data_IF_658051698375
#
_entry.id   IF_658051698375
#
_cell.length_a   1.000
_cell.length_b   1.000
_cell.length_c   1.000
_cell.angle_alpha   90.00
_cell.angle_beta   90.00
_cell.angle_gamma   90.00
#
_symmetry.space_group_name_H-M   'P 1'
#
loop_
_entity.id
_entity.type
_entity.pdbx_description
1 polymer ?
#
# COMPACT_ATOMS: atom_id res chain seq x y z
N UNK A 1 -47.71 -17.69 -25.62
CA UNK A 1 -47.55 -16.69 -25.60
C UNK A 1 -46.62 -16.34 -24.51
N UNK A 2 -45.10 -16.24 -24.56
CA UNK A 2 -43.83 -16.15 -23.74
C UNK A 2 -43.73 -14.70 -23.36
N UNK A 3 -44.06 -14.22 -21.97
CA UNK A 3 -44.56 -13.07 -21.04
C UNK A 3 -43.09 -13.33 -20.69
N UNK A 4 -41.96 -12.23 -21.29
CA UNK A 4 -40.76 -11.51 -21.11
C UNK A 4 -40.62 -11.06 -20.15
N UNK A 5 -40.08 -11.21 -18.93
CA UNK A 5 -40.32 -10.99 -17.38
C UNK A 5 -39.33 -9.67 -16.88
N UNK A 6 -38.38 -9.88 -17.68
CA UNK A 6 -37.44 -8.13 -17.62
C UNK A 6 -36.34 -8.14 -19.09
N UNK A 7 -36.39 -7.29 -19.99
CA UNK A 7 -35.06 -7.03 -20.24
C UNK A 7 -34.35 -6.78 -19.94
N UNK A 8 -33.11 -6.82 -19.64
CA UNK A 8 -32.05 -6.55 -19.59
C UNK A 8 -31.27 -5.69 -20.62
N UNK A 9 -31.79 -4.63 -20.90
CA UNK A 9 -30.75 -3.68 -21.36
C UNK A 9 -29.80 -2.91 -21.18
N UNK A 10 -28.67 -3.25 -22.13
CA UNK A 10 -27.53 -3.01 -21.84
C UNK A 10 -27.93 -1.46 -21.63
N UNK A 11 -26.93 -0.83 -20.83
CA UNK A 11 -26.98 0.50 -20.68
C UNK A 11 -26.60 1.09 -21.45
N UNK A 12 -27.18 1.70 -22.66
CA UNK A 12 -26.47 2.88 -23.57
C UNK A 12 -24.88 3.33 -23.21
N UNK A 13 -23.72 3.20 -24.19
CA UNK A 13 -22.49 4.25 -23.46
C UNK A 13 -23.38 5.32 -23.50
N UNK A 14 -22.89 6.38 -22.42
CA UNK A 14 -23.16 7.78 -22.05
C UNK A 14 -21.42 8.00 -22.51
N UNK A 15 -21.85 8.97 -23.82
CA UNK A 15 -20.51 9.82 -23.97
C UNK A 15 -20.05 10.41 -22.74
N UNK A 16 -18.90 9.62 -22.03
CA UNK A 16 -18.14 10.21 -21.22
C UNK A 16 -17.40 11.91 -21.74
N UNK A 17 -18.03 12.86 -20.71
CA UNK A 17 -17.83 14.09 -20.62
C UNK A 17 -16.30 14.82 -20.68
N UNK A 18 -15.26 13.92 -20.38
CA UNK A 18 -14.19 14.07 -20.49
C UNK A 18 -12.91 12.83 -20.12
N UNK A 19 -11.46 13.67 -20.21
CA UNK A 19 -10.45 12.49 -20.37
C UNK A 19 -10.60 11.32 -19.30
N UNK A 20 -10.57 10.20 -19.38
CA UNK A 20 -11.03 8.86 -18.77
C UNK A 20 -9.35 8.40 -17.86
N UNK A 21 -8.63 8.85 -18.19
CA UNK A 21 -7.39 9.15 -17.12
C UNK A 21 -7.73 9.94 -15.42
N UNK A 22 -8.90 10.42 -15.70
CA UNK A 22 -9.19 11.00 -14.47
C UNK A 22 -10.60 10.85 -13.73
N UNK A 23 -11.17 9.53 -13.95
CA UNK A 23 -12.19 9.19 -13.49
C UNK A 23 -12.27 8.30 -12.53
N UNK A 24 -11.37 7.53 -12.13
CA UNK A 24 -10.92 6.53 -11.36
C UNK A 24 -9.21 6.84 -10.54
N UNK A 25 -9.38 6.80 -9.17
CA UNK A 25 -7.86 6.66 -8.93
C UNK A 25 -6.59 5.54 -9.18
N UNK A 26 -7.40 4.53 -9.51
CA UNK A 26 -5.82 3.53 -10.07
C UNK A 26 -5.56 3.87 -11.40
N UNK A 27 -6.43 4.70 -12.29
CA UNK A 27 -6.07 4.69 -13.69
C UNK A 27 -4.80 5.54 -13.90
N UNK A 28 -4.58 6.77 -13.23
CA UNK A 28 -3.25 7.96 -13.06
C UNK A 28 -2.47 7.15 -12.41
N UNK A 29 -2.80 6.75 -10.85
CA UNK A 29 -1.98 6.18 -10.04
C UNK A 29 -1.00 4.67 -10.74
N UNK A 30 -1.54 3.64 -10.78
CA UNK A 30 -1.20 2.65 -11.31
C UNK A 30 -0.19 3.03 -12.90
N UNK A 31 -0.70 3.83 -13.63
CA UNK A 31 0.16 4.15 -15.23
C UNK A 31 1.21 5.03 -14.36
N UNK A 32 1.42 5.36 -13.49
CA UNK A 32 2.47 6.41 -13.13
C UNK A 32 3.26 5.11 -12.13
N UNK A 33 2.72 4.37 -11.40
CA UNK A 33 3.55 3.69 -10.60
C UNK A 33 4.19 2.67 -11.28
N UNK A 34 3.64 1.76 -12.61
CA UNK A 34 4.38 1.07 -13.27
C UNK A 34 5.22 1.83 -14.36
N UNK A 35 4.89 3.19 -14.66
CA UNK A 35 6.10 3.78 -15.32
C UNK A 35 7.08 3.87 -14.57
N UNK A 36 7.09 4.62 -13.43
CA UNK A 36 7.92 5.14 -12.25
C UNK A 36 8.96 3.73 -11.80
N UNK A 37 8.15 2.22 -12.10
CA UNK A 37 9.26 1.17 -11.60
C UNK A 37 10.14 0.96 -12.58
N UNK A 38 9.29 1.10 -14.13
CA UNK A 38 10.46 0.81 -14.91
C UNK A 38 11.49 1.98 -15.23
N UNK A 39 11.28 3.06 -15.13
CA UNK A 39 12.27 4.24 -15.19
C UNK A 39 13.06 4.14 -13.64
N UNK A 40 12.61 3.74 -12.70
CA UNK A 40 13.74 3.93 -11.33
C UNK A 40 14.22 2.72 -11.32
N UNK A 41 14.64 1.48 -12.18
CA UNK A 41 15.64 1.28 -12.49
C UNK A 41 16.82 1.49 -12.80
N UNK A 42 16.20 2.29 -14.09
CA UNK A 42 17.68 3.08 -15.00
C UNK A 42 17.92 4.36 -14.51
N UNK A 43 17.27 5.34 -13.57
CA UNK A 43 18.04 5.87 -12.34
C UNK A 43 18.63 5.69 -11.57
N UNK A 44 18.29 4.28 -10.85
CA UNK A 44 19.29 3.36 -10.08
C UNK A 44 20.61 3.23 -10.66
N UNK A 45 21.01 2.51 -12.12
CA UNK A 45 22.10 2.02 -13.04
C UNK A 45 22.65 3.72 -13.01
N UNK A 46 22.17 4.97 -13.44
CA UNK A 46 22.48 5.90 -13.68
C UNK A 46 23.17 6.63 -12.49
N UNK A 47 22.71 6.33 -11.13
CA UNK A 47 23.19 6.79 -9.91
C UNK A 47 24.01 6.12 -9.36
N UNK A 48 24.35 4.81 -9.38
CA UNK A 48 25.63 3.75 -9.53
C UNK A 48 26.50 3.56 -10.31
N UNK A 49 26.33 4.43 -11.66
CA UNK A 49 27.29 4.96 -12.64
C UNK A 49 27.82 6.18 -12.48
N UNK A 50 27.31 6.76 -11.54
CA UNK A 50 28.12 8.55 -10.87
C UNK A 50 27.30 9.63 -11.96
N UNK A 51 26.60 8.92 -12.99
CA UNK A 51 26.01 10.20 -13.92
C UNK A 51 24.96 10.57 -13.55
N UNK A 52 24.14 10.70 -12.22
CA UNK A 52 23.26 11.21 -11.67
C UNK A 52 23.52 12.47 -11.12
N UNK A 53 24.72 12.98 -10.84
CA UNK A 53 25.69 13.75 -9.45
C UNK A 53 25.21 13.50 -8.23
N UNK A 54 24.91 14.35 -7.38
CA UNK A 54 24.85 14.55 -5.90
C UNK A 54 22.87 14.49 -5.37
N UNK A 55 22.33 13.26 -6.01
CA UNK A 55 21.26 13.73 -5.48
C UNK A 55 20.57 13.59 -3.60
N UNK A 56 20.04 14.27 -3.48
CA UNK A 56 19.49 14.75 -1.84
C UNK A 56 19.32 13.46 -1.31
N UNK A 57 18.76 12.65 -2.08
CA UNK A 57 18.40 10.67 -1.69
C UNK A 57 19.34 10.05 -2.25
N UNK A 58 20.31 9.12 -2.17
CA UNK A 58 21.17 8.40 -2.49
C UNK A 58 21.37 7.26 -2.04
N UNK A 59 21.70 5.91 -2.32
CA UNK A 59 21.95 4.82 -1.94
C UNK A 59 20.97 3.82 -1.36
N UNK A 60 21.16 3.01 -0.60
CA UNK A 60 20.02 2.12 -0.08
C UNK A 60 18.71 2.74 -0.20
N UNK A 61 18.83 3.87 1.24
CA UNK A 61 17.42 5.08 1.50
C UNK A 61 16.96 5.64 0.50
N UNK A 62 17.36 5.89 -0.63
CA UNK A 62 16.61 6.18 -1.81
C UNK A 62 15.93 5.25 -2.43
N UNK A 63 16.81 4.29 -2.39
CA UNK A 63 15.42 3.02 -2.92
C UNK A 63 14.78 2.41 -2.16
N UNK A 64 14.67 2.67 -0.79
CA UNK A 64 13.64 2.05 0.54
C UNK A 64 12.90 2.68 -0.12
N UNK A 65 12.81 4.45 -0.07
CA UNK A 65 11.79 5.55 -0.16
C UNK A 65 11.04 5.75 -1.04
N UNK A 66 11.83 5.73 -2.27
CA UNK A 66 11.13 5.08 -3.54
C UNK A 66 10.47 3.98 -3.74
N UNK A 67 10.78 2.53 -3.14
CA UNK A 67 9.61 1.71 -3.57
C UNK A 67 8.78 1.82 -2.31
N UNK A 68 8.57 2.34 -1.35
CA UNK A 68 7.52 2.22 -0.15
C UNK A 68 6.49 3.26 -0.57
N UNK A 69 7.18 4.83 -0.49
CA UNK A 69 6.85 6.17 -0.32
C UNK A 69 6.58 6.69 -2.35
N UNK A 70 7.05 6.05 -3.06
CA UNK A 70 6.99 6.32 -4.15
C UNK A 70 5.91 5.37 -4.82
N UNK A 71 6.35 4.05 -5.25
CA UNK A 71 5.89 3.07 -5.82
C UNK A 71 4.47 2.63 -5.33
N UNK A 72 4.77 1.76 -3.81
CA UNK A 72 3.82 1.11 -3.08
C UNK A 72 2.67 2.32 -2.79
N UNK A 73 3.01 3.21 -1.91
CA UNK A 73 2.09 4.21 -1.93
C UNK A 73 0.80 4.73 -2.93
N UNK A 74 1.49 4.82 -3.80
CA UNK A 74 0.54 5.32 -5.16
C UNK A 74 -0.42 3.96 -5.41
N UNK A 75 0.22 3.21 -6.02
CA UNK A 75 -0.47 1.72 -5.66
C UNK A 75 -1.53 2.02 -4.91
N UNK A 76 -1.53 2.04 -3.46
CA UNK A 76 -2.67 2.07 -2.15
C UNK A 76 -3.57 3.29 -2.55
N UNK A 77 -3.12 4.75 -2.98
CA UNK A 77 -3.69 5.67 -2.94
C UNK A 77 -4.81 4.87 -3.95
N UNK A 78 -4.38 4.74 -5.49
CA UNK A 78 -4.95 4.32 -6.16
C UNK A 78 -6.28 3.44 -5.82
N UNK A 79 -5.49 2.19 -5.49
CA UNK A 79 -6.46 1.18 -5.12
C UNK A 79 -7.48 1.69 -4.02
N UNK A 80 -7.25 2.79 -3.10
CA UNK A 80 -7.85 3.14 -1.71
C UNK A 80 -9.29 4.43 -2.39
N UNK A 81 -8.39 5.04 -3.39
CA UNK A 81 -9.96 6.10 -4.03
C UNK A 81 -10.66 5.09 -5.47
N UNK A 82 -10.36 4.07 -5.65
CA UNK A 82 -11.25 3.05 -6.39
C UNK A 82 -12.01 2.20 -5.35
N UNK A 83 -11.61 1.75 -4.52
CA UNK A 83 -12.41 0.94 -3.53
C UNK A 83 -13.01 1.45 -2.37
N UNK A 84 -12.54 3.03 -1.82
CA UNK A 84 -13.36 4.00 -1.71
C UNK A 84 -15.11 4.51 -1.68
N UNK A 85 -14.41 4.57 -3.18
CA UNK A 85 -15.84 5.26 -4.33
C UNK A 85 -16.75 3.67 -4.04
N UNK A 86 -16.50 2.79 -4.06
CA UNK A 86 -17.34 1.61 -4.16
C UNK A 86 -17.84 1.77 -2.56
N UNK A 87 -17.23 1.27 -1.26
CA UNK A 87 -17.38 1.34 -0.09
C UNK A 87 -18.43 2.54 0.49
N UNK A 88 -18.12 3.84 -0.43
CA UNK A 88 -18.74 4.85 0.33
C UNK A 88 -20.40 5.23 -0.55
N UNK A 89 -20.64 4.73 -1.86
CA UNK A 89 -21.25 4.83 -2.96
C UNK A 89 -20.85 6.48 -3.06
N UNK A 90 -19.84 7.25 -2.92
CA UNK A 90 -19.94 8.75 -3.04
C UNK A 90 -18.59 8.92 -4.07
N UNK A 91 -17.85 9.78 -4.25
CA UNK A 91 -17.27 10.33 -5.68
C UNK A 91 -16.04 10.64 -4.78
N UNK A 92 -14.81 9.58 -4.99
CA UNK A 92 -13.71 10.10 -4.44
C UNK A 92 -13.18 10.54 -5.52
N UNK A 93 -11.53 11.85 -5.10
CA UNK A 93 -11.28 12.67 -6.29
C UNK A 93 -11.18 12.53 -7.82
N UNK A 94 -11.79 13.02 -8.41
CA UNK A 94 -11.66 12.86 -10.01
C UNK A 94 -11.36 13.84 -11.22
N UNK A 95 -11.55 13.98 -11.84
CA UNK A 95 -11.16 15.59 -12.61
C UNK A 95 -9.64 16.04 -12.25
N UNK A 96 -9.99 17.51 -12.05
CA UNK A 96 -8.71 18.19 -11.57
C UNK A 96 -8.35 18.21 -10.01
N UNK A 97 -8.93 17.26 -8.84
CA UNK A 97 -8.21 17.25 -8.00
C UNK A 97 -7.21 16.02 -8.07
N UNK A 98 -7.93 14.91 -9.12
CA UNK A 98 -7.27 13.77 -8.76
C UNK A 98 -5.55 13.89 -9.46
N UNK A 99 -5.97 14.94 -10.66
CA UNK A 99 -4.67 15.60 -11.71
C UNK A 99 -3.60 16.21 -10.71
N UNK A 100 -3.91 17.04 -9.35
CA UNK A 100 -3.68 17.39 -8.91
C UNK A 100 -2.80 17.00 -7.76
N UNK A 101 -3.01 15.70 -7.20
CA UNK A 101 -2.85 15.00 -6.68
C UNK A 101 -1.61 13.97 -7.29
N UNK A 102 -1.51 13.47 -8.55
CA UNK A 102 -0.76 13.15 -9.24
C UNK A 102 0.44 13.82 -9.93
N UNK A 103 0.25 15.10 -10.09
CA UNK A 103 1.35 16.28 -10.17
C UNK A 103 2.06 16.14 -9.13
N UNK A 104 1.55 16.17 -7.71
CA UNK A 104 2.07 16.72 -6.46
C UNK A 104 2.97 15.09 -6.16
N UNK A 105 2.36 13.95 -6.42
CA UNK A 105 3.46 12.90 -5.99
C UNK A 105 4.19 12.77 -7.00
N UNK A 106 4.27 13.39 -8.74
CA UNK A 106 5.31 13.07 -9.49
C UNK A 106 6.41 14.44 -8.84
N UNK A 107 6.04 15.28 -8.40
CA UNK A 107 6.85 16.50 -8.12
C UNK A 107 8.06 16.20 -6.69
N UNK A 108 7.59 14.92 -6.00
CA UNK A 108 7.73 14.72 -4.90
C UNK A 108 8.93 13.91 -5.48
N UNK A 109 9.17 13.27 -6.33
CA UNK A 109 9.56 12.12 -7.17
C UNK A 109 11.12 12.83 -7.60
N UNK A 110 10.61 14.15 -8.44
CA UNK A 110 11.83 14.86 -9.09
C UNK A 110 12.46 15.70 -7.91
N UNK A 111 11.67 16.47 -7.16
CA UNK A 111 12.66 16.89 -6.19
C UNK A 111 13.27 16.49 -5.01
N UNK A 112 13.23 14.85 -4.83
CA UNK A 112 14.24 14.12 -4.21
C UNK A 112 15.46 13.94 -5.28
N UNK A 113 15.40 14.47 -6.37
CA UNK A 113 16.64 14.55 -7.19
C UNK A 113 17.19 15.44 -6.97
N UNK A 114 17.12 16.66 -6.56
CA UNK A 114 17.23 18.14 -6.49
C UNK A 114 18.23 18.73 -5.14
N UNK A 115 18.85 19.49 -4.99
CA UNK A 115 19.38 19.78 -3.90
C UNK A 115 18.24 20.78 -2.52
N UNK A 116 16.71 20.45 -3.31
CA UNK A 116 16.12 21.35 -2.87
C UNK A 116 15.19 20.08 -1.40
N UNK A 117 16.10 19.80 -0.57
CA UNK A 117 15.76 18.97 0.06
C UNK A 117 14.24 18.85 1.12
N UNK A 118 13.99 20.65 1.44
CA UNK A 118 13.31 21.08 2.55
C UNK A 118 11.62 20.79 1.87
N UNK A 119 12.27 21.24 0.49
CA UNK A 119 11.09 21.35 -0.61
C UNK A 119 10.48 19.67 -1.03
N UNK A 120 11.45 19.19 -1.09
CA UNK A 120 11.21 17.45 -0.87
C UNK A 120 10.42 17.13 0.12
N UNK A 121 10.66 17.23 1.17
CA UNK A 121 10.13 16.94 2.31
C UNK A 121 9.07 17.03 2.32
N UNK A 122 8.74 18.53 2.32
CA UNK A 122 6.94 18.90 2.49
C UNK A 122 6.07 18.24 1.55
N UNK A 123 6.31 18.35 -0.01
CA UNK A 123 6.16 17.90 -1.09
C UNK A 123 5.79 16.34 -1.07
N UNK A 124 6.55 15.49 -0.91
CA UNK A 124 6.75 14.01 0.11
C UNK A 124 5.67 13.83 0.77
N UNK A 125 5.79 14.71 2.17
CA UNK A 125 4.94 14.43 3.07
C UNK A 125 3.18 14.76 2.73
N UNK A 126 3.51 15.91 1.65
CA UNK A 126 1.72 16.53 1.54
C UNK A 126 0.47 15.79 0.70
N UNK A 127 1.72 14.73 -0.19
CA UNK A 127 0.96 13.66 -1.19
C UNK A 127 0.05 12.39 -0.26
N UNK A 128 0.53 11.50 1.26
CA UNK A 128 -0.31 11.10 1.44
C UNK A 128 -1.19 11.67 2.31
N UNK A 129 -1.17 12.71 3.17
CA UNK A 129 -2.12 13.48 3.52
C UNK A 129 -3.14 14.09 3.05
N UNK A 130 -2.63 14.49 1.65
CA UNK A 130 -3.74 15.67 0.64
C UNK A 130 -4.92 13.85 0.05
N UNK A 131 -4.30 12.60 0.10
CA UNK A 131 -4.57 11.32 -0.40
C UNK A 131 -5.96 11.13 0.30
N UNK A 132 -5.50 11.20 2.09
CA UNK A 132 -6.29 10.67 3.56
C UNK A 132 -7.22 11.77 3.66
N UNK A 133 -7.06 13.65 3.46
CA UNK A 133 -8.18 14.45 3.18
C UNK A 133 -9.59 14.00 1.94
N UNK A 134 -8.68 13.56 0.61
CA UNK A 134 -9.31 13.37 -0.46
C UNK A 134 -9.97 11.75 0.09
N UNK A 135 -9.84 10.59 0.49
CA UNK A 135 -10.49 9.72 1.21
C UNK A 135 -11.67 9.84 2.50
N UNK A 136 -11.15 10.59 3.13
CA UNK A 136 -11.69 11.05 4.43
C UNK A 136 -13.35 11.97 3.80
N UNK A 137 -13.23 12.37 3.34
CA UNK A 137 -14.54 13.21 2.48
C UNK A 137 -15.91 12.26 2.35
N UNK A 138 -15.33 11.23 1.22
CA UNK A 138 -16.15 10.30 0.40
C UNK A 138 -16.74 9.66 2.30
N UNK A 139 -16.17 8.95 2.55
CA UNK A 139 -16.23 8.07 3.88
C UNK A 139 -16.53 8.77 4.83
N UNK A 140 -16.98 10.37 5.26
CA UNK A 140 -17.60 11.07 5.76
C UNK A 140 -18.82 10.91 5.47
N UNK A 141 -19.20 11.50 4.59
CA UNK A 141 -20.78 11.76 3.69
C UNK A 141 -21.30 9.97 3.74
N UNK A 142 -20.81 9.39 3.98
CA UNK A 142 -21.58 8.12 3.89
C UNK A 142 -21.36 7.23 5.05
N UNK A 143 -20.78 7.92 5.81
CA UNK A 143 -20.60 7.14 7.22
C UNK A 143 -20.03 5.98 7.77
N UNK A 144 -18.94 5.51 6.62
CA UNK A 144 -18.35 4.63 6.22
C UNK A 144 -17.22 4.48 8.15
N UNK A 145 -17.60 4.54 9.04
CA UNK A 145 -16.74 4.14 10.13
C UNK A 145 -15.71 3.22 10.19
N UNK A 146 -16.15 2.20 9.38
CA UNK A 146 -15.53 1.07 9.14
C UNK A 146 -13.85 0.90 8.35
N UNK A 147 -13.93 1.68 7.53
CA UNK A 147 -12.52 2.45 6.79
C UNK A 147 -12.00 3.59 6.90
N UNK A 148 -12.35 3.97 8.05
CA UNK A 148 -11.63 5.51 8.00
C UNK A 148 -10.26 5.14 8.67
N UNK A 149 -10.04 4.00 9.21
CA UNK A 149 -8.47 3.62 9.69
C UNK A 149 -7.55 4.03 8.92
N UNK A 150 -7.71 3.53 7.28
CA UNK A 150 -7.37 3.70 6.01
C UNK A 150 -6.84 5.56 5.81
N UNK A 151 -7.56 6.48 6.69
CA UNK A 151 -7.22 7.40 6.48
C UNK A 151 -6.27 8.08 7.15
N UNK A 152 -6.58 7.30 8.60
CA UNK A 152 -4.93 7.22 9.38
C UNK A 152 -3.84 6.86 9.63
N UNK A 153 -4.20 5.48 8.34
CA UNK A 153 -2.59 4.85 8.31
C UNK A 153 -2.19 5.78 6.89
N UNK A 154 -2.95 6.80 6.16
CA UNK A 154 -2.25 7.73 4.69
C UNK A 154 -2.02 8.94 5.77
N UNK A 155 -2.30 9.04 6.89
CA UNK A 155 -1.60 10.50 8.14
C UNK A 155 -0.38 10.06 8.47
N UNK A 156 -0.26 8.46 8.89
CA UNK A 156 1.15 8.23 9.67
C UNK A 156 1.79 7.64 8.12
N UNK A 157 1.40 7.21 6.93
CA UNK A 157 2.85 7.30 6.05
C UNK A 157 3.45 9.19 5.97
N UNK A 158 2.21 10.21 5.80
CA UNK A 158 2.98 11.39 5.70
C UNK A 158 3.74 11.52 6.52
N UNK A 159 3.38 11.65 8.01
CA UNK A 159 4.33 11.57 9.16
C UNK A 159 5.63 10.88 8.60
N UNK A 160 5.42 9.45 8.97
CA UNK A 160 6.88 8.64 8.54
C UNK A 160 7.80 9.22 7.08
N UNK A 161 7.29 9.81 6.33
CA UNK A 161 7.86 10.19 5.10
C UNK A 161 8.58 11.74 5.45
N UNK A 162 7.73 12.48 6.28
CA UNK A 162 8.36 13.65 6.85
C UNK A 162 9.44 13.42 7.53
N UNK A 163 9.74 12.24 8.58
CA UNK A 163 10.35 12.49 9.65
C UNK A 163 11.83 11.54 8.71
N UNK A 164 11.33 10.69 7.96
CA UNK A 164 12.68 10.27 7.34
C UNK A 164 13.27 11.67 6.63
N UNK A 165 12.52 12.19 5.99
CA UNK A 165 13.22 13.85 5.27
C UNK A 165 13.68 14.30 6.35
N UNK A 166 13.35 14.87 7.96
CA UNK A 166 13.80 15.28 8.37
C UNK A 166 14.75 14.88 9.47
N UNK A 167 15.23 13.43 9.24
CA UNK A 167 16.16 13.07 9.50
C UNK A 167 17.65 13.09 8.69
N UNK A 168 16.93 12.96 7.70
CA UNK A 168 18.26 12.95 6.08
C UNK A 168 18.88 14.58 6.18
N UNK A 169 17.72 15.31 6.71
CA UNK A 169 18.41 16.67 6.53
C UNK A 169 18.94 17.20 8.16
N UNK A 170 19.23 16.54 8.54
CA UNK A 170 19.86 16.48 10.02
C UNK A 170 19.35 17.35 10.97
N UNK A 171 17.83 17.64 11.17
CA UNK A 171 16.75 18.06 12.14
C UNK A 171 16.38 17.54 13.20
N UNK A 172 16.63 15.97 12.97
CA UNK A 172 16.45 14.80 13.88
C UNK A 172 17.49 13.69 14.12
N UNK A 173 17.60 13.60 15.13
CA UNK A 173 18.42 12.15 15.31
C UNK A 173 17.49 11.10 15.33
N UNK A 174 17.62 10.08 14.11
CA UNK A 174 17.09 9.11 14.31
C UNK A 174 17.84 7.57 13.70
N UNK A 175 18.16 6.52 14.38
CA UNK A 175 18.15 5.56 13.52
C UNK A 175 17.88 5.43 11.77
N UNK A 176 18.40 5.30 10.87
CA UNK A 176 18.49 5.73 9.72
C UNK A 176 17.53 4.95 8.85
N UNK A 177 16.99 3.96 9.30
CA UNK A 177 16.32 2.71 8.73
C UNK A 177 14.56 2.96 9.70
N UNK A 178 14.79 3.46 10.89
CA UNK A 178 13.12 3.54 11.35
C UNK A 178 12.06 4.41 10.38
N UNK A 179 12.57 5.20 9.87
CA UNK A 179 11.37 5.64 9.06
C UNK A 179 10.85 4.50 7.76
N UNK A 180 11.60 3.58 7.49
CA UNK A 180 11.68 2.57 6.13
C UNK A 180 10.97 2.05 7.02
N UNK A 181 11.33 1.13 8.60
CA UNK A 181 10.60 -0.10 8.54
C UNK A 181 9.11 0.14 9.28
N UNK A 182 9.04 1.58 9.88
CA UNK A 182 7.27 2.29 10.35
C UNK A 182 6.50 2.01 8.84
N UNK A 183 7.18 2.33 7.50
CA UNK A 183 6.55 2.66 6.40
C UNK A 183 5.95 1.03 5.63
N UNK A 184 7.47 0.58 6.20
CA UNK A 184 7.48 -1.15 5.91
C UNK A 184 5.79 -1.66 6.85
N UNK A 185 5.90 -1.69 8.00
CA UNK A 185 5.02 -1.93 9.10
C UNK A 185 2.98 -1.58 8.54
N UNK A 186 3.66 -0.19 8.14
CA UNK A 186 2.14 0.14 7.68
C UNK A 186 1.49 -0.41 6.47
N UNK A 187 2.49 -0.33 5.47
CA UNK A 187 2.54 -1.38 4.15
C UNK A 187 1.61 -2.48 4.38
N UNK A 188 2.35 -3.60 4.91
CA UNK A 188 2.10 -5.05 5.28
C UNK A 188 0.98 -4.82 6.04
N UNK A 189 0.49 -3.80 7.25
CA UNK A 189 -0.50 -3.86 7.83
C UNK A 189 -2.03 -3.33 6.73
N UNK A 190 -2.20 -2.58 5.90
CA UNK A 190 -2.65 -2.16 4.50
C UNK A 190 -2.69 -3.59 3.86
N UNK A 191 -1.86 -4.49 3.54
CA UNK A 191 -1.45 -5.31 2.87
C UNK A 191 -2.57 -7.01 3.06
N UNK A 192 -2.55 -6.59 4.73
CA UNK A 192 -2.69 -7.67 5.84
C UNK A 192 -4.66 -7.83 6.02
N UNK A 193 -5.15 -6.48 6.07
CA UNK A 193 -6.60 -5.95 6.24
C UNK A 193 -6.64 -6.01 4.40
N UNK A 194 -6.62 -5.54 3.45
CA UNK A 194 -7.22 -6.22 2.06
C UNK A 194 -6.81 -7.45 1.84
N UNK A 195 -5.27 -8.10 1.91
CA UNK A 195 -5.64 -9.47 2.00
C UNK A 195 -7.00 -10.56 2.70
N UNK A 196 -7.21 -9.70 3.61
CA UNK A 196 -8.29 -10.84 4.69
C UNK A 196 -9.62 -10.61 4.02
N UNK A 197 -10.18 -9.46 3.15
CA UNK A 197 -10.94 -9.22 2.48
C UNK A 197 -10.99 -9.66 1.36
N UNK A 198 -9.90 -9.27 0.42
CA UNK A 198 -9.87 -9.72 -1.25
C UNK A 198 -10.06 -11.03 -1.76
N UNK A 199 -8.86 -11.86 -0.39
CA UNK A 199 -8.29 -12.51 -1.05
C UNK A 199 -9.46 -14.19 -1.17
N UNK A 200 -10.15 -14.23 -0.18
CA UNK A 200 -10.87 -15.61 0.40
C UNK A 200 -11.90 -15.34 -0.57
N UNK A 201 -12.43 -13.93 -0.89
CA UNK A 201 -13.43 -13.06 -1.79
C UNK A 201 -12.81 -13.98 -3.31
N UNK A 202 -11.98 -14.13 -3.73
CA UNK A 202 -11.46 -14.10 -5.02
C UNK A 202 -11.20 -15.56 -5.62
N UNK A 203 -11.04 -16.38 -4.41
CA UNK A 203 -10.81 -17.58 -4.24
C UNK A 203 -12.72 -18.19 -4.27
N UNK A 204 -13.59 -17.59 -3.53
CA UNK A 204 -14.36 -18.55 -3.42
C UNK A 204 -15.27 -18.29 -4.78
N UNK A 205 -14.90 -17.20 -5.52
CA UNK A 205 -15.73 -16.82 -6.42
C UNK A 205 -15.06 -17.02 -7.78
N UNK A 206 -13.77 -17.56 -8.02
CA UNK A 206 -12.90 -17.79 -8.73
C UNK A 206 -12.73 -19.30 -8.55
N UNK A 207 -13.01 -20.26 -7.71
CA UNK A 207 -12.40 -21.83 -8.09
C UNK A 207 -13.91 -22.36 -7.22
N UNK A 208 -14.46 -22.97 -8.50
CA UNK A 208 -15.36 -24.20 -7.85
C UNK A 208 -15.16 -24.90 -6.81
N UNK A 209 -15.92 -25.02 -6.00
CA UNK A 209 -15.79 -26.06 -4.69
C UNK A 209 -14.76 -25.98 -3.80
N UNK A 210 -14.40 -24.66 -3.79
CA UNK A 210 -13.57 -24.07 -2.62
C UNK A 210 -13.73 -23.00 -1.55
N UNK A 211 -13.94 -23.66 -0.75
CA UNK A 211 -14.33 -22.85 0.50
C UNK A 211 -13.08 -22.03 1.64
N UNK A 212 -12.47 -21.18 0.64
CA UNK A 212 -11.58 -20.77 1.99
C UNK A 212 -12.72 -19.54 3.03
N UNK A 213 -12.01 -19.92 4.27
CA UNK A 213 -12.90 -19.58 5.27
C UNK A 213 -11.91 -18.20 6.14
N UNK A 214 -12.66 -17.85 6.69
CA UNK A 214 -12.30 -16.53 7.68
C UNK A 214 -12.70 -16.61 9.13
N UNK A 215 -12.07 -16.96 10.03
CA UNK A 215 -12.02 -16.93 11.28
C UNK A 215 -11.88 -15.56 12.24
N UNK A 216 -12.62 -14.80 12.81
CA UNK A 216 -13.09 -13.85 13.31
C UNK A 216 -11.62 -13.24 13.87
N UNK A 217 -11.55 -14.10 14.91
CA UNK A 217 -10.29 -14.13 15.86
C UNK A 217 -9.20 -13.94 15.38
N UNK A 218 -8.67 -15.05 14.58
CA UNK A 218 -7.43 -14.98 13.62
C UNK A 218 -6.76 -14.07 13.13
N UNK A 219 -8.24 -13.14 12.29
CA UNK A 219 -7.84 -12.01 11.54
C UNK A 219 -7.77 -10.58 12.70
N UNK A 220 -7.53 -10.96 13.88
CA UNK A 220 -8.28 -10.13 14.71
C UNK A 220 -6.75 -10.06 15.24
N UNK A 221 -6.22 -11.01 15.79
CA UNK A 221 -4.84 -11.49 16.37
C UNK A 221 -3.55 -11.18 14.88
N UNK A 222 -3.74 -11.59 13.45
CA UNK A 222 -2.85 -11.32 12.79
C UNK A 222 -2.86 -9.78 12.96
N UNK A 223 -3.91 -8.98 12.41
CA UNK A 223 -3.98 -8.05 12.31
C UNK A 223 -3.11 -6.78 13.19
N UNK A 224 -3.66 -7.18 14.37
CA UNK A 224 -3.11 -6.99 16.19
C UNK A 224 -1.43 -6.92 16.28
N UNK A 225 -0.98 -8.33 15.28
CA UNK A 225 0.30 -8.62 15.61
C UNK A 225 1.37 -7.76 14.69
N UNK A 226 0.58 -7.21 13.58
CA UNK A 226 1.05 -6.47 12.92
C UNK A 226 1.13 -4.90 13.66
N UNK A 227 0.05 -4.27 13.97
CA UNK A 227 0.48 -3.14 15.23
C UNK A 227 0.92 -3.45 16.12
N UNK A 228 1.37 -4.39 16.77
CA UNK A 228 2.24 -4.79 18.03
C UNK A 228 3.60 -4.66 17.45
N UNK A 229 4.03 -5.17 16.14
CA UNK A 229 5.32 -4.92 15.20
C UNK A 229 5.60 -3.58 15.11
N UNK A 230 4.95 -2.84 14.65
CA UNK A 230 5.01 -1.81 14.57
C UNK A 230 5.42 -0.41 15.87
N UNK A 231 4.39 -1.02 16.67
CA UNK A 231 4.88 -0.72 18.00
C UNK A 231 5.99 -0.88 18.71
N UNK A 232 6.66 -2.01 18.74
CA UNK A 232 7.45 -2.48 19.23
C UNK A 232 8.86 -1.99 18.05
N UNK A 233 8.76 -1.47 17.17
CA UNK A 233 9.48 -1.33 16.15
C UNK A 233 10.05 0.49 16.55
N UNK A 234 8.54 0.82 16.74
CA UNK A 234 8.73 2.45 17.07
C UNK A 234 9.80 2.77 18.58
N UNK A 235 9.35 1.11 19.57
CA UNK A 235 10.16 1.30 20.88
C UNK A 235 11.68 0.95 20.71
N UNK A 236 12.13 0.59 19.54
CA UNK A 236 13.21 0.21 19.08
C UNK A 236 13.82 -1.45 19.69
N UNK A 237 12.47 -2.14 19.93
CA UNK A 237 12.91 -3.46 20.39
C UNK A 237 13.58 -4.42 19.80
N UNK A 238 14.15 -4.72 20.17
CA UNK A 238 15.34 -5.98 19.33
C UNK A 238 15.49 -7.29 19.94
N UNK A 239 16.23 -7.95 19.31
CA UNK A 239 16.50 -9.44 19.53
C UNK A 239 15.56 -10.31 20.05
N UNK A 240 16.02 -11.64 21.32
CA UNK A 240 14.87 -12.50 21.14
C UNK A 240 12.74 -12.32 21.42
N UNK A 241 12.97 -11.42 22.31
CA UNK A 241 12.11 -10.51 22.20
C UNK A 241 10.90 -10.70 20.83
N UNK A 242 12.05 -9.27 20.11
CA UNK A 242 11.38 -9.11 18.84
C UNK A 242 11.15 -10.31 17.76
N UNK A 243 12.35 -11.17 17.86
CA UNK A 243 12.00 -12.42 17.68
C UNK A 243 10.71 -13.36 17.37
N UNK A 244 10.44 -13.68 18.77
CA UNK A 244 9.24 -14.14 19.22
C UNK A 244 8.12 -13.70 18.50
N UNK A 245 8.04 -12.36 18.22
CA UNK A 245 6.73 -11.33 18.13
C UNK A 245 6.42 -11.85 16.79
N UNK A 246 7.30 -11.74 15.99
CA UNK A 246 7.89 -11.96 14.16
C UNK A 246 7.52 -13.23 14.14
N UNK A 247 7.79 -13.93 14.85
CA UNK A 247 7.59 -15.44 14.70
C UNK A 247 5.87 -15.97 14.98
N UNK A 248 5.43 -15.44 15.96
CA UNK A 248 4.05 -15.47 15.95
C UNK A 248 3.05 -14.51 15.17
N UNK A 249 3.34 -13.78 14.82
CA UNK A 249 3.25 -12.79 13.60
C UNK A 249 2.95 -13.85 12.32
N UNK A 250 4.44 -14.23 11.83
CA UNK A 250 4.49 -15.09 11.06
C UNK A 250 3.43 -16.02 10.91
N UNK A 251 3.48 -17.15 11.83
CA UNK A 251 2.56 -17.94 12.19
C UNK A 251 1.06 -17.90 12.04
N UNK A 252 0.54 -16.98 12.84
CA UNK A 252 -0.82 -16.02 12.12
C UNK A 252 -0.98 -15.61 11.22
N UNK A 253 -0.39 -15.55 9.97
CA UNK A 253 -0.37 -15.33 8.99
C UNK A 253 -0.31 -16.09 7.55
N UNK A 254 0.40 -17.04 8.29
CA UNK A 254 0.58 -18.96 7.92
C UNK A 254 -0.93 -19.33 8.06
N UNK A 255 -1.24 -19.27 8.90
CA UNK A 255 -2.40 -19.86 9.71
C UNK A 255 -3.74 -19.31 8.49
N UNK A 256 -3.48 -17.59 8.32
CA UNK A 256 -4.43 -17.31 7.38
C UNK A 256 -4.64 -17.65 6.03
N UNK A 257 -3.53 -18.39 5.40
CA UNK A 257 -3.18 -18.63 4.23
C UNK A 257 -3.85 -19.64 4.09
N UNK A 258 -3.23 -20.66 4.79
CA UNK A 258 -3.38 -21.97 5.11
C UNK A 258 -5.03 -21.92 5.10
N UNK A 259 -6.10 -21.39 5.46
CA UNK A 259 -7.38 -21.45 5.62
C UNK A 259 -8.35 -20.82 4.54
N UNK A 260 -7.20 -20.05 3.29
CA UNK A 260 -7.46 -19.87 2.23
C UNK A 260 -7.55 -20.67 0.95
N UNK A 261 -6.78 -22.00 1.57
CA UNK A 261 -6.29 -22.84 0.27
C UNK A 261 -5.90 -23.20 0.04
N UNK A 262 -4.61 -22.60 -0.21
CA UNK A 262 -3.29 -22.57 -1.28
C UNK A 262 -3.38 -23.34 -2.61
N UNK A 263 -3.43 -24.66 -2.02
CA UNK A 263 -3.05 -26.03 -2.79
C UNK A 263 -4.52 -25.96 -3.80
N UNK A 264 -5.54 -25.31 -3.74
CA UNK A 264 -6.47 -25.75 -4.65
C UNK A 264 -6.59 -24.98 -5.79
N UNK A 265 -5.41 -23.79 -6.03
CA UNK A 265 -6.04 -22.26 -6.92
C UNK A 265 -4.69 -22.83 -7.78
N UNK A 266 -3.92 -23.62 -7.84
CA UNK A 266 -2.46 -24.19 -9.37
C UNK A 266 -3.21 -23.71 -10.15
N UNK A 267 -4.40 -23.74 -10.88
CA UNK A 267 -5.28 -23.75 -12.23
C UNK A 267 -5.75 -22.67 -12.99
N UNK A 268 -5.54 -21.79 -11.66
CA UNK A 268 -6.24 -20.22 -12.07
C UNK A 268 -5.41 -19.29 -11.21
N UNK A 269 -4.87 -18.89 -12.60
CA UNK A 269 -3.44 -17.86 -12.31
C UNK A 269 -3.79 -16.73 -11.87
N UNK A 270 -5.27 -15.63 -11.81
CA UNK A 270 -5.62 -14.55 -11.52
C UNK A 270 -5.47 -15.26 -9.94
N UNK A 271 -6.42 -15.74 -8.96
CA UNK A 271 -6.24 -16.21 -7.72
C UNK A 271 -4.79 -16.21 -6.99
N UNK A 272 -4.10 -17.26 -8.13
CA UNK A 272 -2.78 -17.69 -7.17
C UNK A 272 -1.73 -17.16 -7.24
N UNK A 273 -1.84 -15.33 -7.74
CA UNK A 273 -0.89 -14.63 -7.84
C UNK A 273 -1.37 -13.71 -6.42
N UNK A 274 -2.13 -13.61 -5.75
CA UNK A 274 -2.84 -12.87 -4.55
C UNK A 274 -2.11 -13.62 -3.44
N UNK A 275 -2.08 -14.99 -3.73
CA UNK A 275 -2.01 -15.48 -2.75
C UNK A 275 -0.08 -15.87 -3.05
N UNK A 276 0.37 -16.15 -3.59
CA UNK A 276 2.02 -15.56 -3.66
C UNK A 276 2.18 -14.72 -3.47
N UNK A 277 1.70 -13.11 -3.63
CA UNK A 277 1.92 -12.00 -3.15
C UNK A 277 1.91 -11.65 -1.60
N UNK A 278 0.41 -12.89 -0.90
CA UNK A 278 0.50 -12.57 0.73
C UNK A 278 1.28 -13.43 1.13
N UNK A 279 1.98 -14.68 0.36
CA UNK A 279 2.78 -15.17 1.21
C UNK A 279 4.22 -15.14 1.07
N UNK A 280 4.66 -13.68 0.19
CA UNK A 280 5.81 -12.80 0.83
C UNK A 280 5.69 -12.25 2.09
N UNK A 281 4.62 -11.62 2.52
CA UNK A 281 4.14 -11.12 3.70
C UNK A 281 4.90 -12.61 5.25
N UNK A 282 3.96 -13.31 5.04
CA UNK A 282 4.54 -14.53 5.52
C UNK A 282 6.78 -14.74 6.10
N UNK A 283 6.89 -14.70 4.50
CA UNK A 283 8.32 -14.99 3.95
C UNK A 283 9.14 -14.14 4.61
N UNK A 284 8.65 -12.10 4.58
CA UNK A 284 9.54 -11.16 5.11
C UNK A 284 9.56 -11.27 7.01
N UNK A 285 8.32 -11.65 7.42
CA UNK A 285 7.87 -11.81 8.92
C UNK A 285 9.33 -13.17 9.35
N UNK A 286 8.44 -14.00 8.87
CA UNK A 286 9.81 -15.37 9.33
C UNK A 286 11.42 -15.06 9.16
N UNK A 287 11.99 -14.46 7.89
CA UNK A 287 13.48 -13.83 7.60
C UNK A 287 13.48 -12.54 8.51
N UNK A 288 12.77 -12.21 8.91
CA UNK A 288 12.91 -11.13 9.99
C UNK A 288 13.09 -11.30 11.22
N UNK A 289 12.20 -12.17 11.73
CA UNK A 289 12.43 -13.47 13.06
C UNK A 289 14.14 -14.04 13.26
N UNK A 290 13.97 -14.78 11.98
CA UNK A 290 16.04 -15.31 11.68
C UNK A 290 16.97 -14.49 11.74
N UNK A 291 16.35 -13.53 11.47
CA UNK A 291 17.47 -12.44 11.68
C UNK A 291 17.93 -11.43 12.87
N UNK A 292 17.07 -11.54 13.58
CA UNK A 292 16.48 -11.33 15.13
C UNK A 292 17.36 -11.82 15.90
N UNK A 293 16.93 -13.51 15.28
CA UNK A 293 17.40 -14.33 16.21
C UNK A 293 18.81 -14.85 16.03
N UNK A 294 19.73 -14.16 15.36
CA UNK A 294 21.19 -14.22 14.85
C UNK A 294 21.37 -15.64 13.95
N UNK A 295 20.26 -15.73 12.92
CA UNK A 295 20.44 -17.31 12.11
C UNK A 295 20.88 -16.14 10.82
#
# INVERSE_FOLDING_TARGET
>A
MTTVLLNIEEPKPQPGRGFALWELGFRPFYLLASSFAALSVLLWALQFSGWLGRPYLAGPLWHAHEMLFGYALAVVVGFLFTAGRNWSGQPTPTGLPLALLALLWLAGRVLVLTPFGWVAAVVNAAFPIAAGIGLAIPLYRARNKRNYFFVGVLFAFGIAQFTLHLAQLGVVTLPGWVGVQVALDLMIFVMAVMGGRVIPMFTNNGVPGVQARRHETLERFALGAVLALLAADLAGLHGAAMAVLLALAAALHAARLYLWQLWCMLRTPLVWVLHAAYAFIVLHLALRACAEAGL
#
